data_IF_752052369808
#
_entry.id   IF_752052369808
#
_cell.length_a   1.000
_cell.length_b   1.000
_cell.length_c   1.000
_cell.angle_alpha   90.00
_cell.angle_beta   90.00
_cell.angle_gamma   90.00
#
_symmetry.space_group_name_H-M   'P 1'
#
loop_
_entity.id
_entity.type
_entity.pdbx_description
1 polymer ?
#
# COMPACT_ATOMS: atom_id res chain seq x y z
N UNK A 1 -5.40 9.77 18.08
CA UNK A 1 -6.15 9.53 17.03
C UNK A 1 -5.88 8.42 15.65
N UNK A 2 -7.00 8.08 15.05
CA UNK A 2 -6.97 7.25 14.02
C UNK A 2 -7.34 8.25 12.86
N UNK A 3 -6.30 7.98 11.90
CA UNK A 3 -6.22 8.66 10.41
C UNK A 3 -7.30 7.52 8.99
N UNK A 4 -8.10 8.12 8.53
CA UNK A 4 -9.19 7.55 7.07
C UNK A 4 -7.87 7.17 6.10
N UNK A 5 -7.58 6.40 5.63
CA UNK A 5 -6.37 5.82 4.74
C UNK A 5 -7.82 5.32 3.53
N UNK A 6 -7.16 5.33 2.33
CA UNK A 6 -7.38 4.87 1.23
C UNK A 6 -5.93 4.28 0.70
N UNK A 7 -6.75 2.82 0.40
CA UNK A 7 -5.42 2.47 -0.84
C UNK A 7 -5.26 2.88 -2.27
N UNK A 8 -4.39 3.44 -2.60
CA UNK A 8 -4.35 3.98 -3.60
C UNK A 8 -4.09 3.03 -5.11
N UNK A 9 -2.91 2.19 -4.37
CA UNK A 9 -2.45 1.01 -5.64
C UNK A 9 -1.46 0.16 -4.93
N UNK A 10 -1.16 -0.98 -5.68
CA UNK A 10 -0.38 -2.00 -5.42
C UNK A 10 0.99 -1.68 -6.26
N UNK A 11 2.06 -2.03 -6.27
CA UNK A 11 3.36 -2.02 -6.63
C UNK A 11 4.52 -2.94 -6.63
N UNK A 12 5.56 -2.81 -7.18
CA UNK A 12 6.27 -3.80 -6.97
C UNK A 12 7.56 -3.08 -6.58
N UNK A 13 8.37 -3.09 -5.33
CA UNK A 13 9.84 -2.56 -5.15
C UNK A 13 10.78 -3.06 -6.29
N UNK A 14 11.21 -2.36 -6.86
CA UNK A 14 12.40 -2.80 -8.14
C UNK A 14 13.85 -3.51 -7.63
N UNK A 15 13.84 -3.56 -6.78
CA UNK A 15 15.15 -3.95 -5.47
C UNK A 15 14.63 -5.28 -5.01
N UNK A 16 14.29 -5.06 -4.02
CA UNK A 16 13.92 -6.63 -3.57
C UNK A 16 12.93 -7.25 -4.37
N UNK A 17 11.97 -6.89 -5.03
CA UNK A 17 10.69 -7.70 -5.79
C UNK A 17 9.52 -8.22 -4.62
N UNK A 18 9.52 -7.03 -3.54
CA UNK A 18 8.88 -7.19 -2.83
C UNK A 18 7.34 -6.26 -3.56
N UNK A 19 5.93 -6.48 -3.31
CA UNK A 19 4.92 -5.90 -3.18
C UNK A 19 4.86 -4.85 -1.90
N UNK A 20 4.52 -3.86 -2.59
CA UNK A 20 3.85 -2.20 -1.94
C UNK A 20 2.72 -1.59 -1.78
N UNK A 21 1.59 -1.81 -0.42
CA UNK A 21 0.77 -1.15 -0.75
C UNK A 21 0.45 0.11 -0.60
N UNK A 22 0.41 1.04 -1.21
CA UNK A 22 0.19 2.90 -1.02
C UNK A 22 -0.82 2.97 -0.59
N UNK A 23 -0.88 3.40 0.52
CA UNK A 23 -1.88 4.10 1.28
C UNK A 23 -2.17 5.81 1.18
N UNK A 24 -3.02 6.74 0.95
CA UNK A 24 -3.37 7.37 0.79
C UNK A 24 -4.51 7.99 1.85
N UNK A 25 -4.01 9.67 2.53
CA UNK A 25 -4.38 9.74 3.31
C UNK A 25 -5.54 10.61 2.78
N UNK A 26 -6.76 10.09 3.29
CA UNK A 26 -8.12 10.81 2.26
C UNK A 26 -8.27 12.47 2.65
N UNK A 27 -7.76 13.14 3.78
CA UNK A 27 -7.70 14.67 3.90
C UNK A 27 -6.56 15.11 3.58
N UNK A 28 -5.23 14.78 3.56
CA UNK A 28 -4.33 15.11 2.48
C UNK A 28 -3.68 14.79 1.53
N UNK A 29 -2.25 15.08 1.09
CA UNK A 29 -1.08 13.96 -0.13
C UNK A 29 -0.57 13.44 0.53
N UNK A 30 -0.44 13.05 1.72
CA UNK A 30 0.41 12.65 2.77
C UNK A 30 0.42 10.76 2.09
N UNK A 31 1.28 10.33 1.88
CA UNK A 31 1.37 8.52 1.16
C UNK A 31 1.97 7.97 2.16
N UNK A 32 1.42 6.57 2.74
CA UNK A 32 2.45 5.91 3.05
C UNK A 32 3.18 4.17 2.85
N UNK A 33 3.57 4.27 2.60
CA UNK A 33 4.18 2.83 1.57
C UNK A 33 4.52 1.80 2.79
N UNK A 34 3.64 0.40 2.70
CA UNK A 34 3.29 -0.81 3.20
C UNK A 34 3.70 -1.90 2.75
N UNK A 35 5.01 -2.58 3.13
CA UNK A 35 5.45 -4.06 2.87
C UNK A 35 5.06 -4.70 2.55
N UNK A 36 5.05 -5.49 1.93
CA UNK A 36 3.42 -7.27 2.35
C UNK A 36 4.12 -7.83 1.56
N UNK A 37 3.87 -9.10 2.15
CA UNK A 37 4.12 -10.44 1.30
C UNK A 37 3.43 -10.94 0.30
N UNK A 38 3.85 -11.59 -0.99
CA UNK A 38 2.63 -12.09 -2.53
C UNK A 38 1.73 -12.42 -2.12
N UNK A 39 1.06 -13.29 -0.70
CA UNK A 39 0.05 -13.58 -0.50
C UNK A 39 -0.73 -12.20 -0.09
N UNK A 40 -0.22 -11.31 0.63
CA UNK A 40 -1.47 -10.78 1.41
C UNK A 40 -1.75 -9.75 0.25
N UNK A 41 -0.56 -9.42 -0.90
CA UNK A 41 -0.79 -8.74 -1.99
C UNK A 41 -1.65 -8.83 -2.89
N UNK A 42 -2.22 -10.19 -3.21
CA UNK A 42 -2.72 -11.13 -3.73
C UNK A 42 -4.48 -10.63 -3.47
N UNK A 43 -3.93 -10.90 -2.09
CA UNK A 43 -5.71 -11.12 -1.31
C UNK A 43 -6.20 -9.43 -1.29
N UNK A 44 -5.42 -8.66 -0.95
CA UNK A 44 -5.44 -6.88 -1.46
C UNK A 44 -6.37 -6.78 -3.09
N UNK A 45 -5.47 -7.71 -4.18
CA UNK A 45 -5.72 -7.38 -5.13
C UNK A 45 -7.00 -7.80 -5.97
N UNK A 46 -7.60 -9.37 -5.61
CA UNK A 46 -8.51 -9.44 -5.44
C UNK A 46 -9.60 -8.98 -5.02
#
# INVERSE_FOLDING_TARGET
MEVEMKIRGLMMDPVTNMPIVILKDAGSDTVLPIWVGIYEANAIAL
#
